data_IF_325633191490
#
_entry.id   IF_325633191490
#
_cell.length_a   1.000
_cell.length_b   1.000
_cell.length_c   1.000
_cell.angle_alpha   90.00
_cell.angle_beta   90.00
_cell.angle_gamma   90.00
#
_symmetry.space_group_name_H-M   'P 1'
#
loop_
_entity.id
_entity.type
_entity.pdbx_description
1 polymer ?
#
# COMPACT_ATOMS: atom_id res chain seq x y z
N UNK A 1 13.07 -9.49 2.85
CA UNK A 1 11.79 -9.79 2.90
C UNK A 1 11.43 -10.92 1.35
N UNK A 2 11.62 -9.94 -0.04
CA UNK A 2 11.55 -10.90 -1.10
C UNK A 2 12.50 -12.07 -1.60
N UNK A 3 13.50 -11.82 -1.02
CA UNK A 3 14.24 -13.14 -0.64
C UNK A 3 13.66 -14.38 -0.38
N UNK A 4 12.74 -14.36 1.00
CA UNK A 4 12.03 -15.25 1.62
C UNK A 4 11.01 -15.81 0.55
N UNK A 5 10.26 -14.87 -0.27
CA UNK A 5 9.36 -14.81 -1.05
C UNK A 5 9.49 -15.84 -2.52
N UNK A 6 10.96 -15.61 -2.94
CA UNK A 6 11.44 -15.91 -3.85
C UNK A 6 11.85 -17.46 -3.76
N UNK A 7 12.49 -17.81 -2.66
CA UNK A 7 13.04 -18.74 -2.21
C UNK A 7 11.93 -19.92 -1.78
N UNK A 8 10.72 -19.13 -1.02
CA UNK A 8 10.22 -20.26 -0.83
C UNK A 8 8.90 -20.56 -2.14
N UNK A 9 8.90 -20.11 -3.13
CA UNK A 9 8.23 -20.07 -4.61
C UNK A 9 9.13 -21.48 -5.54
N UNK A 10 10.47 -21.14 -5.15
CA UNK A 10 11.32 -22.10 -5.71
C UNK A 10 11.36 -23.43 -5.02
N UNK A 11 11.31 -23.59 -3.62
CA UNK A 11 11.33 -24.45 -2.58
C UNK A 11 10.01 -25.84 -3.05
N UNK A 12 8.99 -24.67 -3.19
CA UNK A 12 7.52 -25.62 -3.67
C UNK A 12 7.37 -25.82 -4.58
N UNK A 13 8.47 -25.77 -5.66
CA UNK A 13 8.23 -26.02 -6.91
C UNK A 13 7.29 -25.17 -8.30
N UNK A 14 6.74 -24.22 -7.48
CA UNK A 14 5.96 -23.40 -8.28
C UNK A 14 6.67 -22.64 -8.99
N UNK A 15 7.51 -22.70 -9.20
CA UNK A 15 8.92 -21.81 -10.37
C UNK A 15 10.11 -22.36 -10.65
N UNK A 16 10.33 -22.66 -11.67
CA UNK A 16 11.85 -22.61 -12.54
C UNK A 16 12.34 -20.71 -12.63
N UNK A 17 13.26 -20.84 -11.97
CA UNK A 17 14.09 -19.47 -12.38
C UNK A 17 15.42 -19.52 -12.50
N UNK A 18 15.84 -18.89 -13.83
CA UNK A 18 17.15 -19.22 -15.09
C UNK A 18 18.07 -17.99 -14.04
N UNK A 19 17.34 -16.74 -13.74
CA UNK A 19 18.58 -15.92 -12.54
C UNK A 19 17.35 -15.61 -11.61
N UNK A 20 18.24 -15.82 -10.38
CA UNK A 20 17.51 -15.98 -8.80
C UNK A 20 17.78 -14.83 -8.56
N UNK A 21 18.77 -13.87 -8.85
CA UNK A 21 19.08 -12.43 -8.69
C UNK A 21 18.04 -11.13 -9.38
N UNK A 22 18.08 -11.80 -10.58
CA UNK A 22 17.07 -10.55 -11.46
C UNK A 22 16.06 -10.47 -10.77
N UNK A 23 14.90 -11.99 -10.60
CA UNK A 23 13.70 -12.07 -9.88
C UNK A 23 13.41 -11.50 -8.29
N UNK A 24 14.63 -11.66 -7.59
CA UNK A 24 14.69 -11.03 -6.15
C UNK A 24 14.66 -9.54 -6.73
N UNK A 25 15.75 -8.81 -7.23
CA UNK A 25 15.38 -7.27 -7.45
C UNK A 25 14.23 -6.83 -8.06
N UNK A 26 13.87 -7.41 -9.27
CA UNK A 26 12.46 -6.92 -9.71
C UNK A 26 10.88 -7.57 -8.55
N UNK A 27 11.09 -8.19 -7.81
CA UNK A 27 9.84 -8.62 -6.77
C UNK A 27 10.20 -7.42 -5.55
N UNK A 28 11.61 -7.13 -4.93
CA UNK A 28 11.53 -5.66 -4.63
C UNK A 28 11.72 -4.77 -4.96
N UNK A 29 11.63 -4.01 -6.00
CA UNK A 29 11.31 -3.01 -6.82
C UNK A 29 9.93 -3.01 -6.70
N UNK A 30 9.11 -4.23 -6.87
CA UNK A 30 7.66 -4.21 -7.27
C UNK A 30 7.22 -3.71 -5.70
N UNK A 31 7.69 -4.61 -5.12
CA UNK A 31 6.97 -4.35 -3.54
C UNK A 31 7.29 -2.90 -3.12
N UNK A 32 8.47 -2.52 -3.37
CA UNK A 32 8.66 -0.71 -3.07
C UNK A 32 7.72 -0.25 -3.85
N UNK A 33 7.83 -0.10 -5.19
CA UNK A 33 6.45 1.04 -5.54
C UNK A 33 5.31 0.64 -4.86
N UNK A 34 4.77 -0.66 -4.87
CA UNK A 34 3.60 -0.49 -3.89
C UNK A 34 3.29 -0.29 -2.20
N UNK A 35 4.31 -0.23 -1.78
CA UNK A 35 4.34 0.35 -0.68
C UNK A 35 4.43 2.34 -0.98
N UNK A 36 5.76 2.24 -1.99
CA UNK A 36 5.11 4.15 -1.85
C UNK A 36 3.89 4.66 -2.34
N UNK A 37 3.27 3.71 -3.25
CA UNK A 37 1.77 4.15 -3.65
C UNK A 37 1.02 4.17 -2.63
N UNK A 38 0.90 3.05 -1.52
CA UNK A 38 0.08 3.09 -0.05
C UNK A 38 0.71 4.19 0.83
N UNK A 39 1.80 4.75 0.83
CA UNK A 39 2.30 5.59 1.26
C UNK A 39 1.66 7.27 0.71
N UNK A 40 1.17 7.28 -0.40
CA UNK A 40 1.18 8.24 -0.82
C UNK A 40 -0.43 8.56 -0.82
N UNK A 41 -0.88 7.16 -0.78
CA UNK A 41 -2.48 7.23 -0.55
C UNK A 41 -2.68 7.44 0.84
N UNK A 42 -2.23 7.36 1.58
CA UNK A 42 -2.12 7.76 3.42
C UNK A 42 -1.93 9.02 3.31
N UNK A 43 -0.96 10.10 2.61
CA UNK A 43 -0.43 11.12 2.47
C UNK A 43 -1.68 11.86 1.78
N UNK A 44 -1.96 11.71 0.79
CA UNK A 44 -3.45 12.27 0.52
C UNK A 44 -4.52 12.18 1.27
N UNK A 45 -4.40 11.25 1.71
CA UNK A 45 -5.72 11.20 2.59
C UNK A 45 -5.79 12.44 3.87
N UNK A 46 -4.62 11.91 4.68
CA UNK A 46 -3.95 13.27 5.69
C UNK A 46 -4.63 14.80 5.25
N UNK A 47 -4.11 15.16 4.17
CA UNK A 47 -3.82 16.24 3.25
C UNK A 47 -5.50 16.05 3.44
N UNK A 48 -6.20 16.00 2.72
CA UNK A 48 -7.70 15.73 2.60
C UNK A 48 -8.29 16.37 3.99
N UNK A 49 -7.87 15.40 5.30
CA UNK A 49 -8.45 15.36 6.34
C UNK A 49 -8.02 16.93 7.06
N UNK A 50 -6.94 17.28 6.56
CA UNK A 50 -6.22 18.48 7.45
C UNK A 50 -7.09 19.51 6.75
N UNK A 51 -7.26 19.68 5.73
CA UNK A 51 -8.37 19.94 5.42
C UNK A 51 -9.77 20.88 5.47
N UNK A 52 -10.02 19.25 6.65
CA UNK A 52 -11.26 19.70 7.25
C UNK A 52 -11.61 19.33 8.59
N UNK A 53 -10.38 19.11 9.52
CA UNK A 53 -10.03 19.80 10.58
C UNK A 53 -10.97 20.75 11.33
N UNK A 54 -11.44 21.56 11.14
CA UNK A 54 -12.54 22.09 12.07
C UNK A 54 -13.64 21.64 11.96
N UNK A 55 -14.25 21.50 11.06
CA UNK A 55 -15.53 20.19 10.84
C UNK A 55 -15.23 19.30 11.44
N UNK A 56 -14.49 18.40 11.79
CA UNK A 56 -14.28 17.29 12.19
C UNK A 56 -14.36 17.33 13.72
N UNK A 57 -13.12 18.73 13.85
CA UNK A 57 -13.45 18.71 15.55
C UNK A 57 -15.16 19.38 16.33
N UNK A 58 -15.82 20.30 15.17
CA UNK A 58 -17.06 20.66 15.82
C UNK A 58 -18.23 19.56 15.40
N UNK A 59 -17.96 18.68 14.44
CA UNK A 59 -18.82 17.48 14.45
C UNK A 59 -18.39 16.37 15.56
N UNK A 60 -17.64 16.40 16.33
CA UNK A 60 -17.13 15.32 17.52
C UNK A 60 -17.08 14.07 16.67
N UNK A 61 -16.35 14.27 15.12
CA UNK A 61 -16.01 12.81 14.44
C UNK A 61 -14.92 12.25 14.72
N UNK A 62 -14.60 10.93 15.02
CA UNK A 62 -13.20 10.59 14.65
C UNK A 62 -12.33 10.60 13.72
N UNK A 63 -11.59 10.97 14.04
CA UNK A 63 -10.49 11.40 13.10
C UNK A 63 -9.88 9.87 12.54
N UNK A 64 -9.78 8.64 13.16
CA UNK A 64 -9.54 7.61 12.77
C UNK A 64 -10.32 6.82 11.67
N UNK A 65 -11.69 7.22 12.19
CA UNK A 65 -12.96 6.22 11.25
C UNK A 65 -12.99 7.04 9.75
N UNK A 66 -12.75 9.03 9.89
CA UNK A 66 -12.42 9.12 8.81
C UNK A 66 -11.64 8.82 7.90
N UNK A 67 -10.06 8.54 8.38
CA UNK A 67 -9.32 8.47 7.62
C UNK A 67 -9.17 7.27 7.15
N UNK A 68 -10.01 5.77 7.17
CA UNK A 68 -10.15 4.80 6.91
C UNK A 68 -11.86 4.68 6.14
N UNK A 69 -12.37 5.74 6.05
CA UNK A 69 -13.27 6.05 4.87
C UNK A 69 -12.48 6.59 3.84
N UNK A 70 -12.15 7.78 4.09
CA UNK A 70 -11.56 8.38 2.72
C UNK A 70 -10.34 7.23 1.76
N UNK A 71 -9.55 6.57 3.35
CA UNK A 71 -8.08 5.49 2.24
C UNK A 71 -9.34 4.60 1.29
N UNK A 72 -10.20 3.96 1.44
CA UNK A 72 -11.12 2.73 1.16
C UNK A 72 -11.66 3.61 -0.02
N UNK A 73 -12.42 5.01 0.03
CA UNK A 73 -12.89 5.60 -0.94
C UNK A 73 -11.73 6.09 -2.08
N UNK A 74 -10.61 6.45 -1.83
CA UNK A 74 -9.79 6.85 -2.76
C UNK A 74 -9.02 5.29 -3.43
N UNK A 75 -9.14 4.50 -2.56
CA UNK A 75 -8.24 3.09 -3.01
C UNK A 75 -9.42 2.42 -4.39
N UNK A 76 -10.44 2.27 -3.94
CA UNK A 76 -11.53 2.30 -4.77
C UNK A 76 -11.73 3.45 -6.57
N UNK A 77 -11.58 4.16 -6.46
CA UNK A 77 -11.49 5.02 -7.45
C UNK A 77 -9.91 5.19 -8.18
N UNK A 78 -9.31 4.44 -7.66
CA UNK A 78 -8.06 4.21 -7.92
C UNK A 78 -7.46 3.19 -8.73
N UNK A 79 -8.15 1.93 -7.83
CA UNK A 79 -8.47 0.84 -7.91
C UNK A 79 -7.11 -0.30 -7.64
N UNK A 80 -6.74 0.61 -6.51
CA UNK A 80 -5.80 0.73 -5.58
C UNK A 80 -6.46 -0.77 -4.50
N UNK A 81 -5.39 -2.18 -4.58
CA UNK A 81 -5.65 -3.09 -4.09
C UNK A 81 -5.33 -2.73 -1.96
N UNK A 82 -6.09 -2.91 -1.66
CA UNK A 82 -5.92 -2.44 0.18
C UNK A 82 -5.42 -3.96 0.46
#
# INVERSE_FOLDING_TARGET
MAFIIVRNLVKEGKVILEDRGRIVESISGLISEDFQKEDQLDQEVREILSKHMEKIRKDNIEYQTMFRMIKTKLAKERNIVL
#
